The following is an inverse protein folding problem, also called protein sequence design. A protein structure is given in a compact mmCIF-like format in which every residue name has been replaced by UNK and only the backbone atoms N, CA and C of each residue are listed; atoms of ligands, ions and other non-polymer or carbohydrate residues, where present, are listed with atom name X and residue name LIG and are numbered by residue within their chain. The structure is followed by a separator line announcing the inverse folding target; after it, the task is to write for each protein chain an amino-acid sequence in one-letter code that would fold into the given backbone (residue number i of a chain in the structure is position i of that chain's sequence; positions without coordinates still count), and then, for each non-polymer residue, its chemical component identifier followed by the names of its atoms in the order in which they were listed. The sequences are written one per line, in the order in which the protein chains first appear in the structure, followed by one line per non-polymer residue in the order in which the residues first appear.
data_IF_512492931714
#
_entry.id   IF_512492931714
#
_cell.length_a   1.000
_cell.length_b   1.000
_cell.length_c   1.000
_cell.angle_alpha   90.00
_cell.angle_beta   90.00
_cell.angle_gamma   90.00
#
_symmetry.space_group_name_H-M   'P 1'
#
loop_
_entity.id
_entity.type
_entity.pdbx_description
1 polymer ?
#
# COMPACT_ATOMS: atom_id res chain seq x y z
N UNK A 1 -3.96 24.82 8.94
CA UNK A 1 -5.27 23.85 8.84
C UNK A 1 -6.33 24.57 8.24
N UNK A 2 -6.28 24.56 7.02
CA UNK A 2 -7.07 25.03 6.13
C UNK A 2 -8.47 24.88 6.69
N UNK A 3 -9.51 25.79 7.26
CA UNK A 3 -10.14 25.32 7.84
C UNK A 3 -11.38 25.82 6.55
N UNK A 4 -11.60 26.08 5.84
CA UNK A 4 -12.28 26.20 4.07
C UNK A 4 -11.38 26.16 3.03
N UNK A 5 -11.85 25.18 1.86
CA UNK A 5 -10.92 25.04 0.88
C UNK A 5 -10.58 23.60 0.88
N UNK A 6 -10.06 23.17 -0.37
CA UNK A 6 -9.20 21.95 -0.86
C UNK A 6 -7.75 22.56 -0.56
N UNK A 7 -7.27 21.38 -0.01
CA UNK A 7 -5.57 21.34 0.30
C UNK A 7 -4.88 21.22 -1.16
N UNK A 8 -4.03 22.08 -1.51
CA UNK A 8 -3.57 21.32 -2.77
C UNK A 8 -2.38 19.91 -2.60
N UNK A 9 -2.80 19.10 -3.34
CA UNK A 9 -2.19 17.83 -3.01
C UNK A 9 -0.83 18.16 -4.13
N UNK A 10 0.44 18.11 -3.43
CA UNK A 10 1.82 18.16 -4.15
C UNK A 10 2.06 17.06 -4.70
N UNK A 11 2.53 17.07 -6.12
CA UNK A 11 3.17 15.97 -6.81
C UNK A 11 4.20 15.27 -6.35
N UNK A 12 4.69 14.47 -6.65
CA UNK A 12 5.81 13.94 -6.68
C UNK A 12 6.74 13.22 -7.76
N UNK A 13 7.99 14.23 -7.82
CA UNK A 13 8.99 13.54 -8.82
C UNK A 13 9.18 12.17 -8.92
N UNK A 14 9.03 11.85 -10.47
CA UNK A 14 9.39 9.93 -10.63
C UNK A 14 10.70 9.84 -10.44
N UNK A 15 11.06 8.46 -9.52
CA UNK A 15 12.23 8.08 -9.01
C UNK A 15 13.15 8.28 -10.64
N UNK A 16 14.67 8.57 -10.73
CA UNK A 16 15.59 8.74 -11.15
C UNK A 16 15.88 7.31 -12.12
N UNK A 17 15.79 6.26 -11.13
CA UNK A 17 16.28 4.80 -11.73
C UNK A 17 15.40 3.98 -12.06
N UNK A 18 14.64 4.36 -12.18
CA UNK A 18 12.74 3.48 -12.30
C UNK A 18 11.68 4.69 -13.13
N UNK A 19 12.35 5.64 -12.88
CA UNK A 19 11.38 6.93 -13.82
C UNK A 19 9.66 6.65 -13.28
N UNK A 20 9.23 6.47 -12.34
CA UNK A 20 7.98 6.12 -11.82
C UNK A 20 7.92 6.43 -10.57
N UNK A 21 6.64 7.34 -10.92
CA UNK A 21 6.04 8.03 -9.27
C UNK A 21 5.84 7.05 -8.25
N UNK A 22 5.04 5.91 -8.42
CA UNK A 22 4.98 4.86 -7.68
C UNK A 22 6.30 4.68 -6.74
N UNK A 23 7.59 4.14 -7.40
CA UNK A 23 8.38 3.98 -6.58
C UNK A 23 8.52 5.23 -5.85
N UNK A 24 8.62 6.49 -6.40
CA UNK A 24 8.86 7.82 -5.18
C UNK A 24 7.78 7.53 -4.46
N UNK A 25 6.92 6.94 -3.93
CA UNK A 25 5.93 6.78 -2.89
C UNK A 25 6.64 5.86 -2.30
N UNK A 26 6.69 4.75 -2.96
CA UNK A 26 7.61 3.85 -2.16
C UNK A 26 8.56 3.95 -1.05
N UNK A 27 9.69 5.25 -1.68
CA UNK A 27 10.33 5.35 -1.25
C UNK A 27 10.00 6.37 0.43
N UNK A 28 9.11 7.08 -0.24
CA UNK A 28 8.69 8.07 0.75
C UNK A 28 8.29 7.56 1.88
N UNK A 29 7.41 6.34 1.85
CA UNK A 29 6.55 5.35 2.85
C UNK A 29 7.66 4.65 3.67
N UNK A 30 8.80 4.38 2.88
CA UNK A 30 9.63 3.34 3.86
C UNK A 30 10.65 4.35 4.39
N UNK A 31 11.00 5.69 4.07
CA UNK A 31 11.70 6.56 4.61
C UNK A 31 11.67 6.86 6.33
N UNK A 32 12.06 7.09 7.39
CA UNK A 32 12.12 7.82 8.59
C UNK A 32 12.91 8.34 8.68
N UNK A 33 12.32 9.20 10.09
CA UNK A 33 13.42 10.70 10.25
C UNK A 33 14.21 11.51 9.03
N UNK A 34 13.29 11.41 8.32
CA UNK A 34 13.94 11.95 6.77
C UNK A 34 15.15 11.65 6.37
N UNK A 35 15.50 10.36 6.54
CA UNK A 35 16.90 9.74 5.76
C UNK A 35 16.47 8.98 4.80
N UNK A 36 16.03 9.80 3.73
CA UNK A 36 16.10 9.51 1.87
C UNK A 36 17.23 8.37 1.47
N UNK A 37 17.91 9.37 1.93
CA UNK A 37 19.01 7.91 1.01
C UNK A 37 19.31 6.48 1.56
N UNK A 38 18.71 6.40 2.92
CA UNK A 38 18.65 5.62 2.91
C UNK A 38 17.41 4.36 2.70
N UNK A 39 16.31 4.99 2.58
CA UNK A 39 15.18 4.35 2.17
C UNK A 39 15.14 4.17 0.65
N UNK A 40 16.38 4.95 -0.28
CA UNK A 40 16.19 4.38 -1.65
C UNK A 40 17.39 3.78 -1.73
N UNK A 41 18.20 2.89 -0.83
CA UNK A 41 19.31 1.83 -0.63
C UNK A 41 18.23 0.82 -0.65
N UNK A 42 17.29 0.64 0.10
CA UNK A 42 16.40 -0.18 0.68
C UNK A 42 15.78 -0.66 -0.19
N UNK A 43 15.07 0.33 -1.10
CA UNK A 43 13.67 -0.28 -1.98
C UNK A 43 14.86 -0.66 -3.74
N UNK A 44 16.24 0.14 -3.57
CA UNK A 44 16.81 -0.12 -4.97
C UNK A 44 17.48 -1.49 -4.78
N UNK A 45 17.62 -2.23 -3.96
CA UNK A 45 18.46 -3.42 -3.31
C UNK A 45 17.71 -3.99 -3.08
N UNK A 46 16.04 -3.95 -3.30
CA UNK A 46 14.98 -5.19 -2.92
C UNK A 46 14.35 -5.11 -4.18
N UNK A 47 14.86 -4.15 -4.94
CA UNK A 47 14.28 -4.11 -6.30
C UNK A 47 15.37 -4.97 -6.99
N UNK A 48 16.19 -4.99 -7.02
CA UNK A 48 17.39 -6.28 -7.15
C UNK A 48 17.08 -7.39 -6.95
N UNK A 49 17.13 -7.60 -6.14
CA UNK A 49 16.58 -9.23 -5.36
C UNK A 49 15.92 -9.79 -6.17
N UNK A 50 14.86 -9.01 -6.46
CA UNK A 50 13.52 -9.01 -7.12
C UNK A 50 13.60 -9.62 -8.22
N UNK A 51 14.66 -8.58 -9.17
CA UNK A 51 15.12 -9.02 -10.07
C UNK A 51 15.78 -10.72 -10.34
N UNK A 52 16.84 -10.40 -9.34
CA UNK A 52 17.70 -11.29 -9.33
C UNK A 52 16.86 -12.76 -8.90
N UNK A 53 16.23 -12.81 -8.20
CA UNK A 53 15.14 -14.05 -7.72
C UNK A 53 13.97 -14.47 -9.01
N UNK A 54 13.46 -13.56 -9.24
CA UNK A 54 12.24 -13.63 -10.36
C UNK A 54 12.85 -13.75 -11.45
N UNK A 55 13.96 -13.39 -12.07
CA UNK A 55 14.69 -12.78 -13.14
C UNK A 55 13.60 -12.81 -14.37
N UNK A 56 12.71 -11.99 -13.51
CA UNK A 56 11.77 -10.55 -14.45
C UNK A 56 11.78 -9.42 -13.98
N UNK A 57 11.38 -8.11 -14.42
CA UNK A 57 11.56 -6.72 -14.43
C UNK A 57 11.19 -6.62 -13.06
N UNK A 58 11.76 -6.03 -12.01
CA UNK A 58 11.37 -5.45 -11.03
C UNK A 58 10.15 -4.37 -10.71
N UNK A 59 9.89 -3.52 -11.82
CA UNK A 59 8.96 -3.14 -11.74
C UNK A 59 7.49 -3.63 -12.04
N UNK A 60 7.86 -4.50 -13.27
CA UNK A 60 6.97 -5.49 -13.31
C UNK A 60 6.50 -6.45 -12.35
N UNK A 61 7.39 -6.78 -11.27
CA UNK A 61 6.69 -7.83 -10.19
C UNK A 61 6.46 -6.87 -9.23
N UNK A 62 6.27 -5.57 -8.87
CA UNK A 62 6.13 -4.59 -8.00
C UNK A 62 4.69 -4.17 -8.17
N UNK A 63 4.63 -3.96 -9.85
CA UNK A 63 3.07 -3.07 -10.41
C UNK A 63 1.90 -4.58 -10.10
N UNK A 64 2.41 -5.67 -10.25
CA UNK A 64 1.58 -7.01 -10.29
C UNK A 64 1.43 -7.06 -8.20
N UNK A 65 2.15 -6.98 -7.76
CA UNK A 65 2.51 -6.97 -5.98
C UNK A 65 1.32 -5.82 -5.77
N UNK A 66 1.15 -4.85 -6.10
CA UNK A 66 0.60 -3.64 -6.23
C UNK A 66 -0.99 -3.63 -6.66
N UNK A 67 -1.28 -4.00 -7.30
CA UNK A 67 -2.47 -5.27 -8.45
C UNK A 67 -3.40 -5.72 -6.87
N UNK A 68 -2.47 -6.60 -6.59
CA UNK A 68 -3.18 -7.38 -5.68
C UNK A 68 -3.34 -7.26 -4.26
N UNK A 69 -2.47 -6.55 -4.05
CA UNK A 69 -2.79 -5.47 -2.50
C UNK A 69 -3.81 -4.71 -2.34
N UNK A 70 -3.60 -3.69 -3.57
CA UNK A 70 -4.43 -2.38 -3.38
C UNK A 70 -6.25 -2.83 -3.37
N UNK A 71 -7.06 -2.23 -2.10
CA UNK A 71 -8.26 -2.56 -1.93
C UNK A 71 -8.84 -1.64 -3.24
N UNK A 72 -10.35 -2.16 -2.73
CA UNK A 72 -11.07 -1.80 -4.11
C UNK A 72 -12.84 -1.15 -2.99
N UNK A 73 -12.44 -2.15 -1.90
CA UNK A 73 -13.97 -1.42 -1.09
C UNK A 73 -13.12 -1.29 0.65
N UNK A 74 -13.41 -0.82 1.46
CA UNK A 74 -13.05 -0.10 2.99
C UNK A 74 -14.26 0.32 3.43
N UNK A 75 -14.45 -0.05 4.92
CA UNK A 75 -15.56 0.22 6.00
C UNK A 75 -14.93 1.66 6.66
N UNK A 76 -15.98 2.21 6.67
CA UNK A 76 -15.89 3.80 7.19
C UNK A 76 -17.32 3.46 8.40
N UNK A 77 -16.68 4.34 9.48
CA UNK A 77 -17.25 4.20 11.22
C UNK A 77 -18.29 5.13 10.43
N UNK A 78 -19.83 5.68 10.47
CA UNK A 78 -20.96 6.04 10.43
C UNK A 78 -21.60 6.02 11.77
N UNK A 79 -21.67 7.04 12.72
CA UNK A 79 -22.67 6.98 13.82
C UNK A 79 -24.60 7.70 12.96
N UNK A 80 -25.19 6.95 13.86
CA UNK A 80 -26.67 6.91 13.13
C UNK A 80 -27.31 6.49 14.34
N UNK A 81 -28.14 7.40 14.71
CA UNK A 81 -29.07 6.59 16.26
C UNK A 81 -28.26 6.36 17.65
N UNK A 82 -27.27 7.19 17.36
CA UNK A 82 -26.90 6.77 18.76
C UNK A 82 -25.58 5.26 18.62
N UNK A 83 -25.66 4.75 17.66
CA UNK A 83 -25.01 3.18 17.04
C UNK A 83 -23.68 3.76 16.35
N UNK A 84 -22.76 3.38 16.34
CA UNK A 84 -21.81 3.50 15.30
C UNK A 84 -22.01 1.77 14.15
N UNK A 85 -21.56 2.59 13.11
CA UNK A 85 -22.16 0.92 11.90
C UNK A 85 -20.69 1.36 11.16
N UNK A 86 -20.28 0.45 10.57
CA UNK A 86 -18.88 0.28 9.89
C UNK A 86 -19.64 0.29 8.18
N UNK A 87 -19.81 1.38 7.51
CA UNK A 87 -20.76 1.33 6.26
C UNK A 87 -19.25 0.91 4.94
N UNK A 88 -19.72 0.07 4.33
CA UNK A 88 -18.60 -0.38 3.16
C UNK A 88 -18.63 0.98 1.90
N UNK A 89 -17.34 1.43 1.85
CA UNK A 89 -17.23 2.50 0.86
C UNK A 89 -16.29 2.04 -0.66
N UNK A 90 -16.93 2.55 -1.85
CA UNK A 90 -15.09 2.37 -2.83
C UNK A 90 -14.58 2.89 -2.30
N UNK A 91 -13.36 2.50 -2.66
CA UNK A 91 -11.76 3.05 -2.43
C UNK A 91 -10.83 3.82 -3.99
N UNK A 92 -11.06 5.16 -3.50
CA UNK A 92 -10.77 6.28 -4.87
C UNK A 92 -9.19 5.83 -5.43
N UNK A 93 -8.95 5.58 -6.33
CA UNK A 93 -7.71 5.14 -7.05
C UNK A 93 -6.60 5.55 -6.35
N UNK A 94 -6.23 6.86 -5.79
CA UNK A 94 -5.38 7.34 -5.17
C UNK A 94 -4.87 6.96 -3.80
N UNK A 95 -6.15 6.55 -3.43
CA UNK A 95 -6.58 5.84 -1.60
C UNK A 95 -5.53 4.15 -2.07
N UNK A 96 -6.54 4.14 -2.63
CA UNK A 96 -6.39 2.44 -3.35
C UNK A 96 -4.54 2.61 -3.36
N UNK A 97 -3.63 3.15 -4.53
CA UNK A 97 -2.54 3.72 -3.67
C UNK A 97 -1.93 3.48 -2.76
N UNK A 98 -2.26 4.82 -1.95
CA UNK A 98 -1.75 5.00 -0.55
C UNK A 98 -2.19 3.63 0.70
N UNK A 99 -3.30 3.55 0.45
CA UNK A 99 -3.30 1.98 0.81
C UNK A 99 -2.17 0.72 0.69
N UNK A 100 -2.22 -0.11 -0.70
CA UNK A 100 -1.39 -0.75 -0.87
C UNK A 100 -0.08 -0.36 -0.50
N UNK A 101 0.66 0.94 -0.79
CA UNK A 101 2.06 1.21 -0.01
C UNK A 101 2.44 1.24 1.10
N UNK A 102 1.42 1.44 2.05
CA UNK A 102 1.09 1.59 3.49
C UNK A 102 1.41 0.43 4.15
N UNK A 103 0.58 -0.76 3.07
CA UNK A 103 0.22 -2.13 4.04
C UNK A 103 1.59 -2.81 3.23
N UNK A 104 2.19 -2.67 2.15
CA UNK A 104 3.63 -3.43 1.72
C UNK A 104 4.57 -2.89 2.45
N UNK A 105 4.59 -1.33 3.15
CA UNK A 105 5.45 -0.98 4.23
C UNK A 105 5.45 -1.79 5.46
N UNK A 106 4.50 -1.53 6.07
CA UNK A 106 3.73 -1.95 7.62
C UNK A 106 4.58 -3.92 7.33
N UNK A 107 3.79 -4.37 6.40
CA UNK A 107 3.87 -5.76 6.35
C UNK A 107 5.54 -6.18 6.36
N UNK A 108 6.06 -5.81 5.66
CA UNK A 108 7.75 -6.02 5.11
C UNK A 108 8.24 -5.33 6.34
N UNK A 109 8.33 -4.67 7.48
CA UNK A 109 8.67 -4.15 8.66
C UNK A 109 8.55 -5.79 9.85
N UNK A 110 7.30 -5.98 9.46
CA UNK A 110 6.92 -6.86 10.33
C UNK A 110 7.56 -8.62 10.30
N UNK A 111 8.39 -9.09 9.09
CA UNK A 111 8.95 -9.79 8.43
C UNK A 111 10.04 -10.39 9.52
N UNK A 112 10.14 -11.83 9.14
CA UNK A 112 11.65 -11.83 10.14
C UNK A 112 13.17 -11.76 9.69
N UNK A 113 12.96 -11.45 8.41
CA UNK A 113 14.45 -11.90 7.82
C UNK A 113 15.60 -10.40 8.22
N UNK A 114 16.51 -10.52 8.16
CA UNK A 114 17.75 -10.30 8.75
C UNK A 114 17.49 -8.42 8.58
N UNK A 115 17.68 -7.67 7.22
CA UNK A 115 17.57 -6.79 6.91
C UNK A 115 16.19 -6.49 6.05
N UNK A 116 16.02 -4.95 5.89
CA UNK A 116 14.77 -4.60 5.22
C UNK A 116 14.65 -4.67 4.21
N UNK A 117 16.29 -4.54 3.58
CA UNK A 117 15.90 -4.64 2.27
C UNK A 117 15.63 -6.35 1.63
N UNK A 118 15.56 -7.16 2.91
CA UNK A 118 15.36 -8.49 2.00
C UNK A 118 13.70 -8.77 2.28
N UNK A 119 13.19 -8.15 3.62
CA UNK A 119 11.90 -7.90 3.91
C UNK A 119 11.45 -7.46 2.76
N UNK A 120 11.24 -6.48 2.33
CA UNK A 120 10.38 -5.49 1.60
C UNK A 120 11.15 -6.27 -0.10
N UNK A 121 12.01 -6.95 -0.31
CA UNK A 121 12.00 -8.13 -1.88
C UNK A 121 10.74 -9.13 -1.25
N UNK A 122 11.32 -9.86 -0.29
CA UNK A 122 10.05 -11.17 0.12
C UNK A 122 8.77 -11.07 0.06
N UNK A 123 8.68 -9.89 0.31
CA UNK A 123 7.34 -9.43 0.51
C UNK A 123 6.39 -8.92 -0.69
N UNK A 124 7.18 -8.02 -1.48
CA UNK A 124 6.58 -7.78 -3.14
C UNK A 124 6.30 -9.32 -3.51
N UNK A 125 7.53 -10.03 -3.62
CA UNK A 125 7.73 -11.78 -4.19
C UNK A 125 6.49 -12.72 -3.75
N UNK A 126 6.02 -12.16 -2.63
CA UNK A 126 4.59 -13.09 -2.49
C UNK A 126 3.28 -12.54 -2.54
N UNK A 127 3.46 -11.16 -2.60
CA UNK A 127 2.15 -10.41 -2.94
C UNK A 127 2.10 -10.70 -4.62
N UNK A 128 2.87 -10.23 -5.26
CA UNK A 128 2.93 -10.95 -6.73
C UNK A 128 2.07 -12.24 -7.14
N UNK A 129 2.47 -13.10 -6.27
CA UNK A 129 2.24 -14.60 -5.87
C UNK A 129 0.60 -14.54 -5.18
N UNK A 130 0.14 -13.14 -5.09
CA UNK A 130 -0.74 -13.23 -4.58
C UNK A 130 -1.17 -14.13 -2.97
N UNK A 131 0.11 -13.74 -2.58
CA UNK A 131 0.18 -14.27 -1.23
C UNK A 131 0.78 -13.45 0.12
N UNK A 132 1.37 -13.55 1.15
CA UNK A 132 1.54 -12.82 2.19
C UNK A 132 0.38 -11.93 3.28
N UNK A 133 1.64 -11.27 3.85
CA UNK A 133 0.34 -10.49 4.86
C UNK A 133 -0.25 -8.83 4.39
N UNK A 134 0.03 -8.62 3.61
CA UNK A 134 -0.06 -6.94 2.92
C UNK A 134 -1.32 -7.61 1.98
N UNK A 135 -1.26 -8.83 1.04
CA UNK A 135 -2.61 -9.55 0.45
C UNK A 135 -3.60 -10.16 1.61
N UNK A 136 -3.21 -10.72 2.43
CA UNK A 136 -4.38 -11.18 3.62
C UNK A 136 -4.70 -10.10 4.32
N UNK A 137 -4.12 -8.90 4.20
CA UNK A 137 -4.71 -7.24 5.06
C UNK A 137 -5.57 -6.98 4.25
N UNK A 138 -5.88 -6.93 2.69
CA UNK A 138 -6.63 -6.59 2.18
C UNK A 138 -7.90 -7.63 1.73
N UNK A 139 -8.08 -8.97 1.64
CA UNK A 139 -9.01 -9.91 2.01
C UNK A 139 -9.68 -9.72 3.56
N UNK A 140 -8.56 -9.32 4.11
CA UNK A 140 -9.61 -9.35 5.54
C UNK A 140 -10.22 -8.27 5.71
N UNK A 141 -10.29 -6.87 5.25
CA UNK A 141 -10.62 -5.72 4.58
C UNK A 141 -11.66 -5.62 3.75
N UNK A 142 -11.83 -6.75 2.47
CA UNK A 142 -12.93 -7.14 2.00
C UNK A 142 -14.06 -7.79 2.51
N UNK A 143 -13.20 -8.58 3.18
CA UNK A 143 -14.18 -9.71 4.40
C UNK A 143 -15.02 -9.08 5.42
N UNK A 144 -14.40 -7.91 6.12
CA UNK A 144 -15.36 -6.77 6.69
C UNK A 144 -16.24 -6.12 5.71
N UNK A 145 -16.12 -5.62 4.79
CA UNK A 145 -16.99 -4.52 4.17
C UNK A 145 -18.15 -5.81 3.14
N UNK A 146 -17.69 -7.25 3.19
CA UNK A 146 -18.97 -7.57 2.61
C UNK A 146 -19.89 -8.28 3.84
N UNK A 147 -19.08 -8.55 5.04
CA UNK A 147 -20.47 -8.73 6.00
C UNK A 147 -21.24 -7.22 6.50
N UNK A 148 -20.52 -6.24 6.42
CA UNK A 148 -20.89 -4.55 6.76
C UNK A 148 -22.11 -4.77 5.51
N UNK A 149 -22.02 -5.57 4.17
CA UNK A 149 -23.39 -4.91 2.83
C UNK A 149 -24.14 -4.62 3.00
N UNK A 150 -25.15 -5.10 4.22
CA UNK A 150 -26.35 -4.82 4.61
C UNK A 150 -26.39 -3.59 5.10
N UNK A 151 -25.18 -2.28 5.64
CA UNK A 151 -25.04 -0.85 5.65
C UNK A 151 -25.19 0.11 4.67
N UNK A 152 -24.79 -0.95 3.61
CA UNK A 152 -24.23 -0.39 2.29
C UNK A 152 -24.95 1.40 2.07
N UNK A 153 -26.65 1.31 2.29
CA UNK A 153 -27.32 1.87 1.94
C UNK A 153 -27.24 3.11 3.04
N UNK A 154 -26.48 3.48 3.60
CA UNK A 154 -26.02 4.75 4.54
C UNK A 154 -25.10 5.03 4.13
N UNK A 155 -24.70 5.26 2.84
CA UNK A 155 -23.36 5.85 2.53
C UNK A 155 -23.17 7.33 2.52
N UNK A 156 -22.14 7.47 2.80
CA UNK A 156 -21.91 9.10 2.99
C UNK A 156 -22.43 10.29 2.09
#
# INVERSE_FOLDING_TARGET
MPRKGHTQKRDVLADPMYNSKVVTKLINNIMLDGKKGVAQKIVYGAFNRVAETTGKDAIEVFEEAMNNIMPVLEVKAKRIGGATYQVPIEVKPERRQALGLRWITLYSRKRGEKTQEERLANEIMDAANNTGASVKKKEDMHKIAEANKAFAHYRF
#
